data_IF_717133205285
#
_entry.id   IF_717133205285
#
_cell.length_a   1.000
_cell.length_b   1.000
_cell.length_c   1.000
_cell.angle_alpha   90.00
_cell.angle_beta   90.00
_cell.angle_gamma   90.00
#
_symmetry.space_group_name_H-M   'P 1'
#
loop_
_entity.id
_entity.type
_entity.pdbx_description
1 polymer ?
#
# COMPACT_ATOMS: atom_id res chain seq x y z
N UNK A 1 -8.17 9.55 14.01
CA UNK A 1 -7.28 9.12 13.10
C UNK A 1 -8.31 9.53 11.78
N UNK A 2 -9.74 9.62 11.95
CA UNK A 2 -10.69 10.61 11.06
C UNK A 2 -10.46 12.04 10.71
N UNK A 3 -10.04 12.40 11.66
CA UNK A 3 -10.09 14.16 11.48
C UNK A 3 -8.93 14.50 11.14
N UNK A 4 -7.67 13.71 11.21
CA UNK A 4 -6.04 13.66 10.38
C UNK A 4 -6.11 13.82 8.99
N UNK A 5 -7.23 12.73 8.23
CA UNK A 5 -7.28 12.44 6.99
C UNK A 5 -7.53 13.41 6.42
N UNK A 6 -8.85 14.71 7.19
CA UNK A 6 -9.36 15.74 6.37
C UNK A 6 -8.19 16.85 5.91
N UNK A 7 -7.25 16.94 6.31
CA UNK A 7 -6.10 17.77 6.25
C UNK A 7 -4.99 17.37 5.21
N UNK A 8 -5.02 18.24 3.85
CA UNK A 8 -4.30 17.65 2.53
C UNK A 8 -2.85 17.31 3.13
N UNK A 9 -2.31 18.88 3.45
CA UNK A 9 -1.09 18.25 4.53
C UNK A 9 -0.33 17.35 5.32
N UNK A 10 -1.31 16.65 5.86
CA UNK A 10 -1.59 15.53 6.85
C UNK A 10 -1.50 14.53 6.34
N UNK A 11 -1.41 13.84 4.93
CA UNK A 11 -1.07 12.43 4.00
C UNK A 11 0.20 13.08 3.29
N UNK A 12 0.12 14.02 3.45
CA UNK A 12 1.62 14.25 3.05
C UNK A 12 3.17 13.67 3.71
N UNK A 13 3.00 13.96 4.86
CA UNK A 13 3.75 13.51 6.06
C UNK A 13 3.93 12.19 6.57
N UNK A 14 2.27 11.25 5.75
CA UNK A 14 2.31 10.15 7.17
C UNK A 14 2.77 8.75 5.80
N UNK A 15 3.12 9.38 4.70
CA UNK A 15 3.25 8.83 3.58
C UNK A 15 4.72 7.56 3.54
N UNK A 16 4.33 6.31 3.74
CA UNK A 16 5.25 4.95 3.91
C UNK A 16 5.99 4.53 5.35
N UNK A 17 6.28 5.58 6.08
CA UNK A 17 7.74 5.60 6.58
C UNK A 17 6.57 4.76 8.29
N UNK A 18 5.22 5.75 7.94
CA UNK A 18 4.40 5.78 9.35
C UNK A 18 3.01 5.09 9.37
N UNK A 19 2.34 4.76 8.28
CA UNK A 19 1.11 3.71 7.40
C UNK A 19 1.45 2.39 7.50
N UNK A 20 2.74 2.32 6.54
CA UNK A 20 3.33 0.60 6.20
C UNK A 20 4.11 0.04 7.91
N UNK A 21 4.54 0.67 9.04
CA UNK A 21 5.07 0.41 10.11
C UNK A 21 4.49 1.40 11.14
N UNK A 22 3.11 1.46 10.93
CA UNK A 22 2.48 2.03 11.94
C UNK A 22 2.53 0.65 13.50
N UNK A 23 2.77 0.13 14.24
CA UNK A 23 2.34 -0.99 15.24
C UNK A 23 1.12 -0.68 15.86
N UNK A 24 0.26 -0.03 15.88
CA UNK A 24 -1.27 0.04 15.56
C UNK A 24 -1.89 -0.72 14.41
N UNK A 25 -1.52 -0.54 13.25
CA UNK A 25 -1.78 -1.07 12.11
C UNK A 25 -1.57 -2.90 11.82
N UNK A 26 0.04 -2.33 11.96
CA UNK A 26 0.86 -3.83 11.78
C UNK A 26 1.60 -4.62 13.02
N UNK A 27 0.96 -6.00 13.15
CA UNK A 27 2.17 -6.87 13.65
C UNK A 27 3.07 -6.91 12.99
N UNK A 28 4.36 -7.38 13.67
CA UNK A 28 5.84 -7.77 13.25
C UNK A 28 6.07 -7.22 11.81
N UNK A 29 6.77 -5.56 12.50
CA UNK A 29 6.56 -4.36 10.95
C UNK A 29 7.93 -4.62 10.69
N UNK A 30 9.03 -5.29 10.66
CA UNK A 30 10.11 -5.31 10.33
C UNK A 30 10.13 -7.25 9.40
N UNK A 31 9.40 -8.21 9.81
CA UNK A 31 9.38 -9.47 9.02
C UNK A 31 8.71 -9.26 7.75
N UNK A 32 9.09 -9.47 6.41
CA UNK A 32 8.57 -9.98 5.53
C UNK A 32 7.34 -10.58 5.09
N UNK A 33 6.45 -10.25 5.35
CA UNK A 33 5.11 -11.64 5.23
C UNK A 33 4.55 -10.91 4.43
N UNK A 34 4.28 -11.58 3.41
CA UNK A 34 3.51 -11.39 2.27
C UNK A 34 1.87 -12.31 2.29
N UNK A 35 1.89 -13.10 2.95
CA UNK A 35 0.91 -13.52 3.35
C UNK A 35 -0.18 -13.01 4.40
N UNK A 36 0.32 -12.04 4.83
CA UNK A 36 -0.76 -10.93 5.78
C UNK A 36 -1.77 -10.31 4.68
N UNK A 37 -1.66 -10.50 3.93
CA UNK A 37 -2.95 -9.99 2.38
C UNK A 37 -3.47 -10.63 1.99
N UNK A 38 -3.21 -12.18 2.27
CA UNK A 38 -3.65 -13.53 2.00
C UNK A 38 -5.50 -13.63 2.34
N UNK A 39 -6.53 -13.77 2.16
CA UNK A 39 -7.75 -13.58 2.84
C UNK A 39 -8.52 -12.56 3.75
N UNK A 40 -7.59 -11.60 3.54
CA UNK A 40 -7.75 -10.01 4.04
C UNK A 40 -8.57 -9.16 3.35
N UNK A 41 -9.68 -8.53 3.83
CA UNK A 41 -10.29 -7.23 3.23
C UNK A 41 -9.26 -5.81 2.80
N UNK A 42 -8.00 -6.36 2.45
CA UNK A 42 -7.03 -5.38 2.07
C UNK A 42 -7.08 -5.47 0.55
N UNK A 43 -7.46 -4.70 -0.23
CA UNK A 43 -7.00 -4.30 -1.34
C UNK A 43 -6.12 -3.31 -1.45
N UNK A 44 -5.67 -2.89 -2.34
CA UNK A 44 -4.47 -2.02 -2.79
C UNK A 44 -5.82 -1.23 -3.87
N UNK A 45 -6.53 -1.66 -4.50
CA UNK A 45 -7.52 -0.90 -5.53
C UNK A 45 -7.97 -0.40 -4.96
N UNK A 46 -9.13 -0.99 -3.61
CA UNK A 46 -9.91 0.02 -2.79
C UNK A 46 -9.36 1.03 -2.27
N UNK A 47 -9.84 1.77 -1.66
CA UNK A 47 -9.30 3.13 -0.56
C UNK A 47 -9.02 2.42 0.75
N UNK A 48 -8.12 1.95 0.89
CA UNK A 48 -7.80 1.06 2.45
C UNK A 48 -6.98 1.92 3.13
N UNK A 49 -7.27 2.61 4.00
CA UNK A 49 -6.93 3.28 4.37
C UNK A 49 -4.71 3.22 5.16
N UNK A 50 -4.98 1.60 5.65
CA UNK A 50 -4.19 0.81 6.22
C UNK A 50 -2.77 0.37 5.13
N UNK A 51 -3.15 0.65 3.80
CA UNK A 51 -2.26 0.70 2.73
C UNK A 51 -2.71 1.41 1.53
N UNK A 52 -1.68 2.32 1.39
CA UNK A 52 -1.56 3.27 0.43
C UNK A 52 -0.64 3.37 -0.23
N UNK A 53 0.37 2.59 -1.29
CA UNK A 53 1.53 1.99 -1.59
C UNK A 53 1.57 3.00 -2.84
N UNK A 54 0.47 3.59 -3.73
CA UNK A 54 0.35 4.72 -4.64
C UNK A 54 -0.34 6.32 -4.19
N UNK A 55 -0.29 6.16 -3.12
CA UNK A 55 -1.03 7.50 -2.64
C UNK A 55 -2.67 7.19 -2.89
N UNK A 56 -2.81 8.39 -2.42
CA UNK A 56 -4.73 8.68 -2.11
C UNK A 56 -5.33 9.46 -2.98
N UNK A 57 -6.34 9.78 -2.99
CA UNK A 57 -7.55 10.94 -3.35
C UNK A 57 -6.66 11.80 -4.09
N UNK A 58 -6.94 12.96 -4.89
CA UNK A 58 -6.94 13.36 -5.91
C UNK A 58 -5.55 13.71 -6.23
N UNK A 59 -4.36 13.24 -5.34
CA UNK A 59 -3.19 13.19 -5.93
C UNK A 59 -2.55 11.99 -5.76
N UNK A 60 -2.84 11.33 -5.60
CA UNK A 60 -2.86 9.45 -6.20
C UNK A 60 -2.13 9.65 -7.01
N UNK A 61 -1.29 8.26 -7.13
CA UNK A 61 -0.41 8.27 -8.64
C UNK A 61 -1.45 7.44 -9.72
N UNK A 62 -1.31 8.71 -11.43
CA UNK A 62 -2.17 7.96 -11.86
C UNK A 62 -1.75 7.07 -12.94
N UNK A 63 -0.56 6.10 -12.03
CA UNK A 63 -0.04 4.92 -12.93
C UNK A 63 -0.31 3.85 -12.13
N UNK A 64 -0.87 4.40 -10.95
CA UNK A 64 -1.00 2.94 -10.10
C UNK A 64 -1.38 1.62 -10.81
N UNK A 65 -2.35 1.86 -11.59
CA UNK A 65 -2.78 0.03 -11.73
C UNK A 65 -2.26 0.20 -13.21
N UNK A 66 -1.26 0.33 -13.71
CA UNK A 66 -0.61 0.16 -15.04
C UNK A 66 0.85 -0.32 -14.37
N UNK A 67 1.49 0.26 -13.11
CA UNK A 67 2.23 -0.29 -11.96
C UNK A 67 2.40 -1.58 -11.73
N UNK A 68 0.81 -1.84 -11.26
CA UNK A 68 0.47 -2.76 -10.67
C UNK A 68 0.83 -4.50 -11.47
N UNK A 69 0.19 -4.04 -13.03
CA UNK A 69 0.34 -4.95 -13.87
C UNK A 69 1.51 -5.56 -14.14
N UNK A 70 2.09 -4.32 -14.57
CA UNK A 70 3.66 -4.32 -14.54
C UNK A 70 4.19 -5.28 -13.74
N UNK A 71 4.44 -4.90 -12.21
CA UNK A 71 4.98 -5.58 -11.41
C UNK A 71 4.73 -7.08 -10.79
N UNK A 72 2.96 -7.41 -11.15
CA UNK A 72 2.99 -8.99 -11.37
C UNK A 72 3.28 -9.79 -12.33
N UNK A 73 3.49 -8.95 -13.60
CA UNK A 73 4.12 -9.77 -15.16
C UNK A 73 5.39 -9.91 -14.50
N UNK A 74 6.29 -8.79 -14.24
CA UNK A 74 7.76 -9.34 -14.23
C UNK A 74 7.79 -10.11 -12.92
N UNK A 75 7.45 -10.08 -11.76
CA UNK A 75 7.53 -10.51 -11.18
C UNK A 75 6.76 -12.61 -11.66
N UNK A 76 5.68 -12.79 -11.94
CA UNK A 76 5.56 -13.75 -12.51
C UNK A 76 6.46 -14.31 -13.97
N UNK A 77 7.24 -13.35 -14.54
CA UNK A 77 8.34 -13.98 -15.66
C UNK A 77 9.63 -14.14 -14.92
N UNK A 78 10.11 -13.42 -13.48
CA UNK A 78 10.98 -13.94 -13.33
C UNK A 78 10.74 -14.93 -12.59
N UNK A 79 10.06 -15.53 -11.73
CA UNK A 79 9.47 -16.87 -11.22
C UNK A 79 8.99 -18.03 -12.37
N UNK A 80 8.69 -17.72 -13.09
CA UNK A 80 8.34 -18.95 -14.23
C UNK A 80 9.79 -19.29 -14.84
N UNK A 81 10.77 -18.04 -15.15
CA UNK A 81 11.68 -18.63 -15.83
C UNK A 81 13.42 -19.01 -14.97
N UNK A 82 13.64 -18.49 -13.98
CA UNK A 82 14.38 -18.69 -12.84
C UNK A 82 13.55 -19.15 -11.84
#
# INVERSE_FOLDING_TARGET
MTELLRHPRAMEKLQNKTIGRDPLSWDDLEDYRPERFLNSNIDVKELNFELVPFGAGRRGCLGAAFATVTNELALARLVHKF
#
